data_IF_848445679304
#
_entry.id   IF_848445679304
#
_cell.length_a   1.000
_cell.length_b   1.000
_cell.length_c   1.000
_cell.angle_alpha   90.00
_cell.angle_beta   90.00
_cell.angle_gamma   90.00
#
_symmetry.space_group_name_H-M   'P 1'
#
loop_
_entity.id
_entity.type
_entity.pdbx_description
1 polymer ?
#
# COMPACT_ATOMS: atom_id res chain seq x y z
N UNK A 1 7.82 38.62 -21.47
CA UNK A 1 8.50 38.81 -19.99
C UNK A 1 8.26 37.51 -19.14
N UNK A 2 8.95 36.69 -19.16
CA UNK A 2 9.32 35.55 -18.17
C UNK A 2 9.33 35.70 -16.72
N UNK A 3 8.04 35.89 -16.16
CA UNK A 3 8.35 36.19 -14.76
C UNK A 3 7.41 34.92 -13.58
N UNK A 4 7.64 34.82 -12.73
CA UNK A 4 8.08 33.67 -11.43
C UNK A 4 6.08 33.54 -11.89
N UNK A 5 5.61 34.37 -12.04
CA UNK A 5 4.07 34.29 -11.81
C UNK A 5 3.67 33.27 -13.20
N UNK A 6 4.29 33.52 -14.27
CA UNK A 6 4.14 32.72 -15.60
C UNK A 6 4.31 31.31 -15.73
N UNK A 7 5.61 31.18 -14.98
CA UNK A 7 5.75 29.86 -14.83
C UNK A 7 4.92 28.76 -13.62
N UNK A 8 4.58 30.03 -12.91
CA UNK A 8 4.43 29.29 -11.33
C UNK A 8 3.13 27.75 -11.67
N UNK A 9 2.66 28.64 -12.84
CA UNK A 9 0.92 27.16 -13.30
C UNK A 9 1.40 26.47 -13.84
N UNK A 10 2.64 26.11 -15.01
CA UNK A 10 3.20 24.51 -15.59
C UNK A 10 3.86 24.30 -14.52
N UNK A 11 4.71 25.14 -13.65
CA UNK A 11 5.57 24.35 -12.63
C UNK A 11 4.74 23.59 -11.20
N UNK A 12 3.55 24.14 -11.18
CA UNK A 12 2.84 23.40 -9.92
C UNK A 12 1.51 22.27 -10.68
N UNK A 13 1.51 22.19 -12.10
CA UNK A 13 1.09 21.23 -12.76
C UNK A 13 2.47 19.67 -12.63
N UNK A 14 3.54 20.27 -13.58
CA UNK A 14 4.81 19.68 -13.91
C UNK A 14 5.99 19.28 -12.94
N UNK A 15 5.13 19.26 -11.79
CA UNK A 15 6.39 19.31 -10.75
C UNK A 15 6.87 17.87 -10.59
N UNK A 16 8.45 17.80 -10.92
CA UNK A 16 9.12 16.36 -11.34
C UNK A 16 9.59 16.13 -9.92
N UNK A 17 9.16 16.41 -8.47
CA UNK A 17 9.04 15.69 -7.30
C UNK A 17 7.55 14.56 -7.33
N UNK A 18 6.67 14.67 -7.60
CA UNK A 18 5.19 14.45 -7.90
C UNK A 18 4.93 13.42 -8.61
N UNK A 19 4.34 12.27 -8.06
CA UNK A 19 4.20 11.30 -9.21
C UNK A 19 2.29 11.90 -9.80
N UNK A 20 2.47 11.37 -11.40
CA UNK A 20 1.14 11.61 -11.74
C UNK A 20 0.55 10.59 -11.30
N UNK A 21 -1.04 10.44 -10.94
CA UNK A 21 -1.62 9.47 -9.76
C UNK A 21 -2.94 9.12 -9.90
N UNK A 22 -3.84 10.30 -10.44
CA UNK A 22 -5.17 9.64 -11.41
C UNK A 22 -5.15 9.53 -12.49
N UNK A 23 -6.21 9.26 -12.81
CA UNK A 23 -6.28 8.78 -14.32
C UNK A 23 -6.82 10.42 -15.29
N UNK A 24 -7.16 11.20 -14.47
CA UNK A 24 -7.36 12.51 -14.92
C UNK A 24 -6.04 12.88 -15.39
N UNK A 25 -4.90 12.63 -14.33
CA UNK A 25 -3.55 13.57 -14.33
C UNK A 25 -2.66 12.51 -15.49
N UNK A 26 -3.29 10.97 -15.48
CA UNK A 26 -2.31 10.60 -16.57
C UNK A 26 -2.66 10.70 -17.83
N UNK A 27 -4.03 10.53 -18.21
CA UNK A 27 -4.42 11.00 -19.53
C UNK A 27 -4.32 12.50 -19.98
N UNK A 28 -4.13 13.65 -19.29
CA UNK A 28 -3.88 14.92 -19.41
C UNK A 28 -2.57 15.30 -19.66
N UNK A 29 -1.52 15.23 -18.58
CA UNK A 29 -0.46 14.78 -18.73
C UNK A 29 0.94 13.73 -18.86
N UNK A 30 0.82 12.40 -19.26
CA UNK A 30 1.59 11.57 -19.36
C UNK A 30 1.98 11.55 -20.99
N UNK A 31 3.23 11.35 -21.16
CA UNK A 31 4.11 11.52 -22.85
C UNK A 31 3.98 10.35 -22.51
N UNK A 32 3.44 9.28 -23.92
CA UNK A 32 4.48 8.04 -23.75
C UNK A 32 5.63 7.55 -23.91
N UNK A 33 6.52 6.96 -23.58
CA UNK A 33 7.98 7.14 -23.82
C UNK A 33 8.10 5.78 -24.38
N UNK A 34 9.01 5.50 -25.39
CA UNK A 34 9.31 4.32 -26.01
C UNK A 34 10.06 3.38 -25.62
N UNK A 35 10.35 3.43 -24.15
CA UNK A 35 11.11 2.18 -23.29
C UNK A 35 10.07 1.91 -21.73
N UNK A 36 8.74 2.01 -22.13
CA UNK A 36 7.98 2.25 -20.71
C UNK A 36 7.45 0.42 -20.38
N UNK A 37 7.88 0.21 -19.49
CA UNK A 37 8.24 -1.11 -18.88
C UNK A 37 6.52 -1.69 -18.73
N UNK A 38 5.87 -0.86 -18.91
CA UNK A 38 3.53 -1.01 -18.68
C UNK A 38 3.07 -2.28 -19.27
N UNK A 39 3.29 -2.11 -20.47
CA UNK A 39 2.93 -2.99 -21.06
C UNK A 39 3.62 -4.36 -21.08
N UNK A 40 5.22 -4.62 -20.83
CA UNK A 40 5.61 -5.79 -20.73
C UNK A 40 5.39 -6.25 -19.23
N UNK A 41 4.91 -5.52 -18.65
CA UNK A 41 4.85 -6.22 -17.12
C UNK A 41 3.66 -6.53 -16.87
N UNK A 42 2.60 -5.85 -17.92
CA UNK A 42 0.89 -6.24 -17.88
C UNK A 42 1.11 -7.69 -18.72
N UNK A 43 1.80 -7.85 -20.10
CA UNK A 43 1.70 -8.54 -20.45
C UNK A 43 2.17 -10.36 -20.05
N UNK A 44 3.53 -10.13 -19.07
CA UNK A 44 4.29 -10.89 -18.06
C UNK A 44 3.10 -11.48 -17.11
N UNK A 45 2.58 -10.73 -16.55
CA UNK A 45 1.33 -10.56 -15.27
C UNK A 45 0.25 -11.81 -16.00
N UNK A 46 0.21 -11.65 -17.20
CA UNK A 46 -1.04 -12.17 -18.13
C UNK A 46 -0.82 -13.93 -18.47
N UNK A 47 0.69 -13.89 -18.54
CA UNK A 47 1.25 -14.71 -19.27
C UNK A 47 1.57 -15.91 -18.33
N UNK A 48 1.76 -15.44 -16.73
CA UNK A 48 2.52 -16.53 -16.12
C UNK A 48 1.34 -16.92 -15.15
N UNK A 49 1.47 -18.21 -14.87
CA UNK A 49 0.31 -18.85 -14.05
C UNK A 49 0.96 -19.10 -12.44
N UNK A 50 2.30 -18.82 -12.46
CA UNK A 50 2.99 -18.64 -11.07
C UNK A 50 2.99 -16.93 -10.69
N UNK A 51 3.12 -16.60 -9.29
CA UNK A 51 3.31 -15.45 -8.96
C UNK A 51 4.72 -15.08 -9.52
N UNK A 52 4.63 -13.94 -10.01
CA UNK A 52 5.80 -13.18 -10.75
C UNK A 52 5.96 -11.78 -9.98
N UNK A 53 7.29 -11.14 -10.06
CA UNK A 53 7.88 -10.20 -9.16
C UNK A 53 8.72 -9.70 -9.81
N UNK A 54 8.09 -7.90 -9.85
CA UNK A 54 8.98 -7.16 -11.07
C UNK A 54 9.63 -5.71 -9.48
N UNK A 55 10.65 -5.46 -10.47
CA UNK A 55 11.61 -4.65 -9.79
C UNK A 55 11.75 -3.44 -10.87
N UNK A 56 10.77 -2.46 -10.65
CA UNK A 56 11.01 -1.40 -11.25
C UNK A 56 12.53 -0.10 -11.18
N UNK A 57 13.09 -0.18 -11.13
CA UNK A 57 14.74 0.53 -10.48
C UNK A 57 14.82 2.19 -11.26
N UNK A 58 15.16 2.74 -10.94
CA UNK A 58 15.37 3.81 -11.47
C UNK A 58 15.82 5.34 -10.39
N UNK A 59 16.20 6.53 -11.33
CA UNK A 59 16.79 7.70 -10.12
C UNK A 59 15.34 8.51 -9.45
N UNK A 60 15.38 8.75 -8.05
CA UNK A 60 14.12 9.69 -7.90
C UNK A 60 13.86 10.55 -8.84
N UNK A 61 12.35 11.00 -8.91
CA UNK A 61 12.08 11.62 -9.78
C UNK A 61 11.71 10.79 -11.51
N UNK A 62 12.22 9.96 -12.15
CA UNK A 62 12.01 9.20 -12.86
C UNK A 62 10.90 9.00 -13.83
N UNK A 63 9.72 8.74 -12.56
CA UNK A 63 8.64 8.52 -13.66
C UNK A 63 7.95 7.03 -12.66
N UNK A 64 8.70 6.82 -12.12
CA UNK A 64 8.61 5.06 -11.66
C UNK A 64 7.22 4.74 -11.02
N UNK A 65 6.59 5.54 -9.81
CA UNK A 65 5.69 5.83 -9.15
C UNK A 65 4.29 5.79 -9.87
N UNK A 66 4.72 6.64 -11.13
CA UNK A 66 3.65 7.22 -12.37
C UNK A 66 3.61 5.84 -12.89
N UNK A 67 4.24 5.01 -13.67
CA UNK A 67 4.00 3.91 -14.47
C UNK A 67 3.79 2.54 -13.62
N UNK A 68 3.96 2.68 -11.94
CA UNK A 68 3.25 1.61 -11.45
C UNK A 68 1.75 2.02 -11.25
N UNK A 69 1.44 3.45 -11.45
CA UNK A 69 -0.03 3.76 -11.18
C UNK A 69 -0.90 3.49 -12.35
N UNK A 70 -0.21 3.53 -13.81
CA UNK A 70 -0.51 2.80 -14.84
C UNK A 70 -0.44 1.67 -14.70
N UNK A 71 0.06 0.85 -14.56
CA UNK A 71 -0.05 -1.04 -14.30
C UNK A 71 -1.28 -0.45 -13.52
N UNK A 72 -1.18 -0.07 -12.22
CA UNK A 72 -2.90 -0.08 -11.64
C UNK A 72 -4.01 -0.26 -12.31
N UNK A 73 -3.92 0.89 -12.79
CA UNK A 73 -4.92 1.46 -13.53
C UNK A 73 -5.25 0.04 -14.72
N UNK A 74 -4.07 0.32 -15.68
CA UNK A 74 -4.61 -1.45 -16.68
C UNK A 74 -5.02 -2.30 -16.35
N UNK A 75 -4.71 -2.90 -15.16
CA UNK A 75 -5.44 -4.33 -14.18
C UNK A 75 -5.99 -3.82 -13.53
N UNK A 76 -6.91 -2.98 -13.10
CA UNK A 76 -7.86 -2.66 -12.36
C UNK A 76 -9.60 -3.51 -12.64
N UNK A 77 -9.33 -3.68 -14.03
CA UNK A 77 -10.67 -4.14 -14.56
C UNK A 77 -10.59 -5.59 -14.31
N UNK A 78 -9.66 -6.16 -14.10
CA UNK A 78 -9.32 -7.58 -14.32
C UNK A 78 -8.38 -8.02 -12.90
N UNK A 79 -8.22 -6.81 -12.42
CA UNK A 79 -7.32 -7.82 -10.73
C UNK A 79 -7.58 -6.49 -9.02
N UNK A 80 -7.67 -7.59 -8.39
CA UNK A 80 -7.68 -6.39 -7.11
C UNK A 80 -6.16 -6.43 -6.89
N UNK A 81 -6.40 -4.79 -7.51
CA UNK A 81 -4.69 -4.06 -6.97
C UNK A 81 -4.94 -3.64 -5.31
N UNK A 82 -3.55 -4.22 -5.02
CA UNK A 82 -3.81 -3.07 -3.69
C UNK A 82 -1.98 -2.66 -3.49
N UNK A 83 -2.35 -1.22 -3.60
CA UNK A 83 -1.12 -0.22 -3.65
C UNK A 83 -0.87 -0.13 -1.69
N UNK A 84 0.76 -0.53 -1.92
CA UNK A 84 1.51 -0.29 -0.77
C UNK A 84 2.57 0.74 -0.57
N UNK A 85 1.85 2.08 0.09
CA UNK A 85 3.40 2.99 0.28
C UNK A 85 4.04 3.31 1.56
N UNK A 86 4.72 1.95 1.47
CA UNK A 86 5.96 2.07 2.59
C UNK A 86 6.85 3.51 2.51
N UNK A 87 6.90 4.27 1.85
CA UNK A 87 8.00 5.11 2.01
C UNK A 87 7.25 6.48 2.62
N UNK A 88 5.84 6.67 2.41
CA UNK A 88 5.01 7.32 3.36
C UNK A 88 4.49 6.96 4.56
N UNK A 89 4.19 5.83 4.77
CA UNK A 89 3.48 4.74 5.74
C UNK A 89 4.55 4.42 7.05
N UNK A 90 5.75 4.31 6.53
CA UNK A 90 6.26 4.00 7.18
C UNK A 90 7.60 4.81 8.06
N UNK A 91 8.09 4.15 8.96
CA UNK A 91 9.60 5.47 9.25
C UNK A 91 10.78 4.94 8.71
N UNK A 92 10.59 5.26 7.65
CA UNK A 92 12.43 5.43 6.73
C UNK A 92 14.09 4.81 7.59
N UNK A 93 13.76 5.24 8.91
CA UNK A 93 15.43 5.16 9.07
C UNK A 93 15.47 3.91 10.40
N UNK A 94 13.81 3.52 10.48
CA UNK A 94 13.65 2.35 11.52
C UNK A 94 12.52 1.71 10.83
N UNK A 95 12.67 0.71 9.55
CA UNK A 95 11.59 -0.18 9.04
C UNK A 95 12.20 -1.43 9.35
N UNK A 96 11.47 -2.27 10.01
CA UNK A 96 10.75 -3.64 10.37
C UNK A 96 10.63 -3.86 9.26
N UNK A 97 10.87 -5.72 9.09
CA UNK A 97 9.92 -6.61 8.48
C UNK A 97 8.20 -6.70 8.95
N UNK A 98 8.30 -6.44 10.15
CA UNK A 98 6.88 -6.22 11.32
C UNK A 98 6.08 -5.24 10.71
N UNK A 99 6.59 -4.04 10.92
CA UNK A 99 5.81 -2.78 10.11
C UNK A 99 5.46 -2.97 8.49
N UNK A 100 5.92 -3.90 7.85
CA UNK A 100 5.76 -4.38 6.32
C UNK A 100 4.74 -5.10 6.42
N UNK A 101 4.44 -5.96 7.06
CA UNK A 101 3.16 -7.00 7.46
C UNK A 101 2.43 -6.60 7.35
N UNK A 102 2.14 -5.95 8.77
CA UNK A 102 1.05 -4.87 9.42
C UNK A 102 1.03 -4.01 8.23
N UNK A 103 1.42 -3.15 7.90
CA UNK A 103 0.94 -2.31 6.50
C UNK A 103 0.37 -3.13 5.34
N UNK A 104 0.88 -4.26 5.12
CA UNK A 104 -0.27 -4.60 3.63
C UNK A 104 -1.06 -5.38 4.47
N UNK A 105 -1.14 -5.80 5.47
CA UNK A 105 -2.50 -6.59 6.31
C UNK A 105 -3.50 -5.08 6.33
N UNK A 106 -3.07 -3.85 6.53
CA UNK A 106 -3.96 -2.58 6.65
C UNK A 106 -4.51 -2.50 5.50
N UNK A 107 -3.74 -2.37 4.43
CA UNK A 107 -4.34 -2.06 3.23
C UNK A 107 -4.80 -3.09 2.53
N UNK A 108 -4.51 -4.65 2.78
CA UNK A 108 -5.52 -5.39 2.23
C UNK A 108 -6.97 -5.15 2.82
N UNK A 109 -7.24 -4.84 4.23
CA UNK A 109 -8.35 -5.11 4.91
C UNK A 109 -9.17 -3.40 4.30
N UNK A 110 -8.29 -2.42 4.39
CA UNK A 110 -8.93 -1.02 3.87
C UNK A 110 -9.24 -1.46 2.27
N UNK A 111 -8.91 -1.74 1.26
CA UNK A 111 -9.49 -2.44 0.15
C UNK A 111 -10.65 -3.42 0.30
N UNK A 112 -10.69 -4.26 0.76
CA UNK A 112 -11.63 -5.03 1.25
C UNK A 112 -12.88 -4.59 1.28
N UNK A 113 -13.15 -3.69 2.57
CA UNK A 113 -14.44 -2.37 3.19
C UNK A 113 -14.82 -1.63 1.49
N UNK A 114 -13.69 -1.55 0.24
CA UNK A 114 -14.45 -0.55 -0.37
C UNK A 114 -15.39 -0.96 -1.26
N UNK A 115 -16.67 -0.75 -1.67
CA UNK A 115 -17.80 -1.17 -2.42
C UNK A 115 -17.56 -1.23 -3.80
N UNK A 116 -17.74 -2.53 -4.11
CA UNK A 116 -17.34 -3.08 -5.04
C UNK A 116 -16.66 -4.63 -5.52
N UNK A 117 -15.82 -4.06 -4.30
CA UNK A 117 -14.26 -5.55 -4.29
C UNK A 117 -14.71 -6.73 -3.65
N UNK A 118 -15.49 -6.81 -2.51
CA UNK A 118 -15.75 -8.04 -1.94
C UNK A 118 -17.66 -8.43 -2.22
N UNK A 119 -17.74 -8.23 -3.10
CA UNK A 119 -19.13 -8.18 -3.90
C UNK A 119 -19.76 -9.86 -3.61
N UNK A 120 -18.32 -11.03 -2.89
CA UNK A 120 -18.81 -12.39 -3.25
C UNK A 120 -17.78 -12.94 -1.99
N UNK A 121 -17.06 -11.98 -1.20
CA UNK A 121 -16.53 -12.82 -0.19
C UNK A 121 -16.84 -12.94 1.73
N UNK A 122 -16.11 -13.68 1.66
CA UNK A 122 -16.65 -14.41 3.19
C UNK A 122 -16.15 -13.11 4.27
N UNK A 123 -17.39 -12.72 4.84
CA UNK A 123 -16.91 -11.41 5.93
C UNK A 123 -16.31 -12.07 7.23
N UNK A 124 -16.54 -13.30 7.48
CA UNK A 124 -15.22 -13.76 8.35
C UNK A 124 -14.11 -13.84 8.38
N UNK A 125 -13.47 -14.08 7.13
CA UNK A 125 -12.03 -13.79 6.34
C UNK A 125 -11.52 -12.27 6.99
N UNK A 126 -12.62 -11.35 6.69
CA UNK A 126 -12.24 -9.96 6.92
C UNK A 126 -12.09 -9.38 8.18
N UNK A 127 -13.29 -10.26 9.08
CA UNK A 127 -13.18 -9.94 10.92
C UNK A 127 -11.78 -10.51 10.92
N UNK A 128 -11.45 -11.96 10.57
CA UNK A 128 -10.39 -12.70 10.98
C UNK A 128 -9.36 -11.50 10.98
N UNK A 129 -8.71 -11.02 9.75
CA UNK A 129 -7.72 -10.10 9.63
C UNK A 129 -7.44 -9.00 10.79
N UNK A 130 -8.75 -8.11 10.82
CA UNK A 130 -9.35 -7.54 11.43
C UNK A 130 -9.02 -7.79 12.73
N UNK A 131 -9.36 -8.77 13.61
CA UNK A 131 -8.76 -9.21 14.68
C UNK A 131 -7.66 -9.27 14.86
N UNK A 132 -6.80 -9.73 14.15
CA UNK A 132 -5.38 -9.93 14.16
C UNK A 132 -4.74 -8.57 13.98
N UNK A 133 -5.07 -7.58 13.84
CA UNK A 133 -4.39 -6.12 13.25
C UNK A 133 -4.46 -5.31 14.55
N UNK A 134 -6.01 -5.86 15.11
CA UNK A 134 -6.20 -5.22 16.49
C UNK A 134 -5.22 -5.84 17.44
N UNK A 135 -4.98 -7.12 17.74
CA UNK A 135 -3.83 -7.28 18.44
C UNK A 135 -2.65 -6.78 18.52
N UNK A 136 -2.16 -6.05 17.69
CA UNK A 136 -0.59 -5.57 17.17
C UNK A 136 -1.11 -4.11 18.19
N UNK A 137 -2.04 -3.61 17.79
CA UNK A 137 -2.62 -2.11 18.72
C UNK A 137 -2.42 -2.08 19.79
N UNK A 138 -3.14 -3.08 20.27
CA UNK A 138 -3.32 -3.23 22.10
C UNK A 138 -1.98 -3.70 22.86
N UNK A 139 -1.29 -4.25 22.11
CA UNK A 139 0.27 -4.30 22.97
C UNK A 139 1.19 -3.23 22.41
N UNK A 140 0.77 -2.36 22.06
CA UNK A 140 2.01 -1.12 22.13
C UNK A 140 1.53 -0.09 23.36
N UNK A 141 0.10 -0.12 23.83
CA UNK A 141 -0.21 0.71 24.72
C UNK A 141 -1.23 0.36 25.40
N UNK A 142 -0.75 -0.09 27.23
CA UNK A 142 -1.58 -0.74 28.36
C UNK A 142 -2.87 0.36 28.50
N UNK A 143 -4.00 -0.18 28.02
CA UNK A 143 -5.58 0.81 28.24
C UNK A 143 -6.56 -0.22 27.21
N UNK A 144 -7.78 -0.46 28.06
CA UNK A 144 -8.92 -0.78 27.28
C UNK A 144 -9.52 -1.22 25.93
N UNK A 145 -9.47 -1.88 25.23
CA UNK A 145 -9.94 -2.62 23.87
C UNK A 145 -10.96 -2.93 23.54
N UNK A 146 -12.10 -2.20 24.51
CA UNK A 146 -13.75 -3.04 23.91
C UNK A 146 -14.47 -2.46 23.11
N UNK A 147 -13.97 -1.26 22.66
CA UNK A 147 -15.25 -0.68 21.73
C UNK A 147 -14.12 0.73 20.42
N UNK A 148 -13.13 -0.06 19.60
CA UNK A 148 -12.58 0.52 18.91
C UNK A 148 -12.60 0.43 17.27
N UNK A 149 -14.00 1.59 16.76
CA UNK A 149 -14.07 0.82 15.25
C UNK A 149 -13.16 1.15 14.39
N UNK A 150 -13.21 0.80 12.93
CA UNK A 150 -11.96 0.53 12.23
C UNK A 150 -11.85 1.89 11.95
N UNK A 151 -11.69 2.52 11.91
CA UNK A 151 -10.82 4.07 11.03
C UNK A 151 -9.86 4.69 12.39
N UNK A 152 -10.74 4.12 13.86
CA UNK A 152 -9.59 4.02 14.79
C UNK A 152 -8.39 3.17 14.82
N UNK A 153 -8.57 2.18 14.65
CA UNK A 153 -7.64 1.27 14.57
C UNK A 153 -7.01 1.28 13.57
N UNK A 154 -6.89 1.54 11.96
CA UNK A 154 -6.00 2.11 11.25
C UNK A 154 -5.39 3.47 11.58
N UNK A 155 -6.06 4.17 12.37
CA UNK A 155 -5.22 5.64 12.69
C UNK A 155 -4.40 5.28 13.49
N UNK A 156 -4.55 4.34 14.23
CA UNK A 156 -3.65 4.08 15.66
C UNK A 156 -2.57 3.52 14.86
N UNK A 157 -2.73 2.21 14.12
CA UNK A 157 -1.67 1.37 13.63
C UNK A 157 -0.93 2.02 12.35
N UNK A 158 -1.21 3.24 11.84
CA UNK A 158 -0.52 4.35 10.68
C UNK A 158 0.24 5.23 12.03
N UNK A 159 -0.39 5.48 13.05
CA UNK A 159 0.78 6.41 13.89
C UNK A 159 1.98 5.05 14.14
N UNK A 160 1.95 4.00 14.90
CA UNK A 160 2.68 3.10 15.10
C UNK A 160 3.75 2.91 13.80
N UNK A 161 3.17 2.41 12.93
CA UNK A 161 4.12 2.18 12.27
C UNK A 161 5.17 3.47 11.50
N UNK A 162 4.54 4.61 11.26
CA UNK A 162 5.34 6.16 11.23
C UNK A 162 6.58 6.22 12.55
N UNK A 163 6.03 5.85 13.72
CA UNK A 163 7.11 5.77 14.70
C UNK A 163 8.26 4.90 14.63
N UNK A 164 7.59 3.70 14.03
CA UNK A 164 8.42 2.02 14.34
C UNK A 164 8.04 1.39 15.18
N UNK A 165 8.31 0.39 15.41
CA UNK A 165 8.28 -0.30 16.47
C UNK A 165 9.72 -0.73 17.34
N UNK A 166 9.29 -0.12 18.65
CA UNK A 166 10.67 0.33 19.56
C UNK A 166 11.71 -1.39 20.00
N UNK A 167 12.58 -1.21 19.95
CA UNK A 167 13.63 -2.44 20.57
C UNK A 167 12.89 -3.17 22.05
N UNK A 168 11.93 -2.63 22.49
CA UNK A 168 11.25 -2.83 23.78
C UNK A 168 10.02 -3.90 23.38
N UNK A 169 9.40 -3.44 22.35
CA UNK A 169 8.49 -4.02 21.14
C UNK A 169 9.18 -5.55 20.82
N UNK A 170 10.02 -5.03 20.43
CA UNK A 170 10.75 -6.36 19.45
C UNK A 170 11.24 -7.59 20.41
N UNK A 171 12.19 -7.06 21.81
CA UNK A 171 11.91 -8.21 22.85
C UNK A 171 11.15 -8.64 23.63
N UNK A 172 9.99 -7.84 24.37
CA UNK A 172 9.06 -8.33 25.17
C UNK A 172 8.24 -8.97 24.82
N UNK A 173 7.86 -8.88 23.10
CA UNK A 173 7.00 -9.82 22.46
C UNK A 173 7.49 -10.65 21.92
N UNK A 174 7.34 -12.02 22.40
CA UNK A 174 7.29 -13.38 21.40
C UNK A 174 6.74 -12.66 20.06
N UNK A 175 7.22 -12.10 19.35
CA UNK A 175 6.00 -11.71 17.78
C UNK A 175 6.38 -13.45 16.98
N UNK A 176 6.24 -14.29 17.26
CA UNK A 176 6.43 -15.52 16.63
C UNK A 176 5.29 -15.76 16.12
N UNK A 177 4.47 -15.43 17.09
CA UNK A 177 2.90 -15.95 17.16
C UNK A 177 1.82 -15.15 15.95
N UNK A 178 2.01 -13.63 15.98
CA UNK A 178 0.84 -12.69 15.40
C UNK A 178 0.98 -12.15 14.49
N UNK A 179 2.40 -11.86 13.60
CA UNK A 179 3.01 -12.09 12.32
C UNK A 179 2.48 -12.92 11.34
N UNK A 180 2.90 -14.22 11.93
CA UNK A 180 2.19 -15.41 10.92
C UNK A 180 0.56 -15.61 10.92
N UNK A 181 -0.02 -15.42 11.97
CA UNK A 181 -1.74 -14.83 11.86
C UNK A 181 -1.69 -13.68 10.93
N UNK A 182 -1.04 -12.51 10.77
CA UNK A 182 -1.95 -11.09 9.76
C UNK A 182 -1.55 -12.36 8.51
N UNK A 183 -0.20 -12.31 8.07
CA UNK A 183 0.33 -13.25 6.60
C UNK A 183 -0.49 -14.36 6.67
N UNK A 184 -1.29 -14.91 6.99
CA UNK A 184 -2.24 -16.46 6.79
C UNK A 184 -3.39 -15.72 6.64
N UNK A 185 -3.93 -14.75 7.40
CA UNK A 185 -4.73 -14.19 7.02
C UNK A 185 -5.24 -13.45 5.62
N UNK A 186 -4.00 -12.67 5.76
CA UNK A 186 -3.87 -12.00 4.26
C UNK A 186 -3.80 -12.75 3.06
N UNK A 187 -3.43 -13.52 3.53
CA UNK A 187 -3.12 -14.92 2.28
C UNK A 187 -4.60 -15.47 1.84
N UNK A 188 -5.24 -15.88 2.76
CA UNK A 188 -6.62 -16.70 3.33
C UNK A 188 -7.75 -15.42 2.44
N UNK A 189 -7.14 -14.56 2.13
CA UNK A 189 -8.08 -13.35 1.67
C UNK A 189 -7.83 -13.36 0.45
N UNK A 190 -6.65 -13.41 0.21
CA UNK A 190 -5.99 -13.35 -1.63
C UNK A 190 -6.50 -14.01 -1.96
N UNK A 191 -7.09 -15.41 -1.58
CA UNK A 191 -6.75 -17.46 -2.25
C UNK A 191 -8.22 -17.35 -2.39
N UNK A 192 -9.30 -16.57 -1.61
CA UNK A 192 -10.41 -17.21 -1.58
C UNK A 192 -11.65 -16.16 -3.10
#
# INVERSE_FOLDING_TARGET
MCNVNYWRQAYQLFNPDQPLTTLEEIEDFYVQREDSPVQHGINTLQMEDQPVKFLLAGHRGSGKTTELRRIEQALGENYAVIWVDAATELNRYNIGYAEVVVLIGMEVCRQAIQPGWLLNRDQRLLEALRNSLRTVSYRDQQMNAEQLELPDVFTRLGLILRRGFTRDITRSLNIGPDLNDIITRTNDIIQA
#
